data_IF_566060792431
#
_entry.id   IF_566060792431
#
_cell.length_a   1.000
_cell.length_b   1.000
_cell.length_c   1.000
_cell.angle_alpha   90.00
_cell.angle_beta   90.00
_cell.angle_gamma   90.00
#
_symmetry.space_group_name_H-M   'P 1'
#
loop_
_entity.id
_entity.type
_entity.pdbx_description
1 polymer ?
#
# COMPACT_ATOMS: atom_id res chain seq x y z
N UNK A 1 -37.82 14.58 -21.24
CA UNK A 1 -37.21 13.26 -21.09
C UNK A 1 -35.58 13.22 -22.40
N UNK A 2 -34.65 13.37 -21.30
CA UNK A 2 -33.09 12.58 -22.10
C UNK A 2 -32.13 12.89 -20.60
N UNK A 3 -32.08 11.36 -20.69
CA UNK A 3 -30.96 11.01 -19.30
C UNK A 3 -29.83 10.93 -20.15
N UNK A 4 -28.76 11.63 -19.95
CA UNK A 4 -27.77 11.59 -19.96
C UNK A 4 -26.51 12.11 -18.94
N UNK A 5 -26.30 11.15 -17.94
CA UNK A 5 -25.09 10.50 -17.19
C UNK A 5 -24.43 11.49 -17.00
N UNK A 6 -24.19 11.30 -15.36
CA UNK A 6 -22.91 11.99 -14.81
C UNK A 6 -21.99 11.20 -14.99
N UNK A 7 -21.10 11.16 -15.71
CA UNK A 7 -19.23 10.56 -15.60
C UNK A 7 -19.13 10.87 -14.18
N UNK A 8 -19.28 9.64 -13.77
CA UNK A 8 -18.39 9.61 -12.15
C UNK A 8 -17.32 8.95 -12.31
N UNK A 9 -16.59 9.57 -11.98
CA UNK A 9 -14.80 9.54 -12.55
C UNK A 9 -14.59 8.77 -10.74
N UNK A 10 -14.99 7.32 -11.92
CA UNK A 10 -14.45 6.26 -10.74
C UNK A 10 -12.52 6.13 -10.35
N UNK A 11 -12.22 6.93 -9.52
CA UNK A 11 -10.51 6.97 -9.37
C UNK A 11 -10.38 5.17 -8.79
N UNK A 12 -11.21 4.90 -9.35
CA UNK A 12 -10.24 3.19 -8.90
C UNK A 12 -9.14 2.73 -9.59
N UNK A 13 -8.07 2.67 -8.63
CA UNK A 13 -6.63 2.13 -8.99
C UNK A 13 -6.56 1.04 -10.15
N UNK A 14 -7.23 0.15 -10.24
CA UNK A 14 -6.90 -0.31 -11.32
C UNK A 14 -8.20 -0.07 -13.02
N UNK A 15 -7.12 0.39 -13.82
CA UNK A 15 -8.29 0.11 -15.57
C UNK A 15 -8.73 -1.06 -15.95
N UNK A 16 -9.32 -1.98 -15.28
CA UNK A 16 -9.72 -3.13 -15.55
C UNK A 16 -9.07 -3.68 -16.25
N UNK A 17 -7.55 -3.92 -16.91
CA UNK A 17 -7.09 -4.41 -17.48
C UNK A 17 -5.75 -5.60 -16.92
N UNK A 18 -6.49 -6.65 -16.67
CA UNK A 18 -5.84 -8.13 -16.45
C UNK A 18 -4.42 -8.39 -17.06
N UNK A 19 -4.11 -7.63 -18.75
CA UNK A 19 -2.99 -7.64 -19.10
C UNK A 19 -1.81 -6.51 -19.19
N UNK A 20 -2.08 -5.72 -18.30
CA UNK A 20 -0.79 -4.75 -17.57
C UNK A 20 0.19 -5.46 -16.67
N UNK A 21 1.80 -5.34 -16.65
CA UNK A 21 3.08 -5.92 -16.16
C UNK A 21 2.29 -4.59 -14.91
N UNK A 22 2.67 -5.59 -13.98
CA UNK A 22 1.77 -4.97 -12.93
C UNK A 22 2.96 -4.37 -11.67
N UNK A 23 4.53 -4.35 -12.09
CA UNK A 23 5.47 -3.80 -11.89
C UNK A 23 5.42 -2.50 -12.63
N UNK A 24 4.76 -2.22 -13.43
CA UNK A 24 4.96 -0.85 -14.58
C UNK A 24 3.95 -0.33 -13.99
N UNK A 25 2.60 -0.57 -13.71
CA UNK A 25 1.73 -0.06 -12.69
C UNK A 25 2.00 0.32 -11.68
N UNK A 26 2.57 -0.37 -10.74
CA UNK A 26 2.74 0.38 -9.69
C UNK A 26 4.02 1.61 -9.41
N UNK A 27 4.61 1.05 -10.25
CA UNK A 27 5.99 2.32 -10.72
C UNK A 27 5.31 3.71 -11.50
N UNK A 28 4.31 3.62 -12.21
CA UNK A 28 3.25 4.30 -12.72
C UNK A 28 2.81 5.49 -11.74
N UNK A 29 1.67 4.17 -10.64
CA UNK A 29 1.43 4.67 -9.66
C UNK A 29 2.37 5.85 -8.43
N UNK A 30 3.48 5.45 -8.57
CA UNK A 30 4.29 5.96 -7.37
C UNK A 30 4.60 7.00 -7.87
N UNK A 31 5.15 7.21 -9.44
CA UNK A 31 5.56 8.28 -9.94
C UNK A 31 4.23 9.27 -10.19
N UNK A 32 3.12 9.04 -9.93
CA UNK A 32 2.05 10.00 -10.01
C UNK A 32 1.36 10.54 -9.08
N UNK A 33 2.01 9.75 -7.59
CA UNK A 33 1.65 9.84 -6.79
C UNK A 33 2.72 11.29 -6.22
N UNK A 34 3.89 11.05 -6.15
CA UNK A 34 5.09 11.84 -6.06
C UNK A 34 5.38 13.48 -6.93
N UNK A 35 4.13 13.52 -7.91
CA UNK A 35 3.92 14.48 -8.91
C UNK A 35 2.85 15.45 -8.23
N UNK A 36 1.70 14.86 -7.47
CA UNK A 36 0.78 15.25 -7.41
C UNK A 36 0.73 15.96 -5.80
N UNK A 37 1.71 15.27 -5.08
CA UNK A 37 1.80 15.67 -3.90
C UNK A 37 3.09 16.24 -2.96
N UNK A 38 2.71 17.61 -2.90
CA UNK A 38 4.16 18.61 -2.26
C UNK A 38 5.16 17.61 -1.61
N UNK A 39 6.38 18.28 -1.67
CA UNK A 39 7.47 17.00 -1.02
C UNK A 39 7.20 17.26 0.43
N UNK A 40 7.33 18.18 0.87
CA UNK A 40 7.07 18.21 2.42
C UNK A 40 5.89 17.74 2.98
N UNK A 41 5.04 17.32 2.28
CA UNK A 41 3.86 16.46 3.18
C UNK A 41 3.62 14.90 2.41
N UNK A 42 4.64 14.23 1.67
CA UNK A 42 5.06 12.94 1.53
C UNK A 42 6.45 12.43 1.82
N UNK A 43 6.07 11.49 2.78
CA UNK A 43 7.68 10.51 2.96
C UNK A 43 7.55 8.99 2.07
N UNK A 44 8.65 9.14 0.96
CA UNK A 44 8.37 8.01 0.38
C UNK A 44 9.67 7.08 1.29
N UNK A 45 9.12 5.99 1.57
CA UNK A 45 9.67 4.93 2.66
C UNK A 45 9.48 3.85 2.40
N UNK A 46 10.90 3.35 2.82
CA UNK A 46 11.19 2.07 2.57
C UNK A 46 11.25 0.95 3.93
N UNK A 47 10.78 -0.21 3.67
CA UNK A 47 10.29 -1.75 4.16
C UNK A 47 12.11 -1.18 5.08
N UNK A 48 11.66 -1.01 6.70
CA UNK A 48 12.95 -0.91 7.59
C UNK A 48 13.85 0.14 8.10
N UNK A 49 13.22 1.47 6.89
CA UNK A 49 13.91 2.78 8.05
C UNK A 49 13.85 3.19 9.28
N UNK A 50 12.93 2.39 10.00
CA UNK A 50 12.82 2.51 11.44
C UNK A 50 12.00 3.96 11.96
N UNK A 51 11.59 3.62 12.90
CA UNK A 51 10.84 4.76 13.53
C UNK A 51 11.40 6.31 13.56
N UNK A 52 12.69 6.56 13.74
CA UNK A 52 13.42 7.47 13.53
C UNK A 52 13.24 8.59 12.41
N UNK A 53 13.09 8.38 11.13
CA UNK A 53 12.81 8.75 10.26
C UNK A 53 11.23 9.20 9.58
N UNK A 54 10.02 7.88 10.29
CA UNK A 54 8.90 8.50 10.88
C UNK A 54 8.18 9.30 11.34
N UNK A 55 9.15 9.55 12.57
CA UNK A 55 8.48 9.71 14.04
C UNK A 55 8.86 11.86 13.74
N UNK A 56 9.95 11.64 12.58
CA UNK A 56 10.53 12.79 12.30
C UNK A 56 9.79 13.64 12.15
N UNK A 57 9.20 13.01 10.43
CA UNK A 57 8.42 13.58 9.50
C UNK A 57 6.71 14.01 10.50
N UNK A 58 5.84 12.59 10.87
CA UNK A 58 5.01 12.73 11.43
C UNK A 58 5.44 14.03 12.88
N UNK A 59 6.69 14.79 12.91
CA UNK A 59 6.51 15.93 14.23
C UNK A 59 6.26 14.77 15.87
N UNK A 60 6.64 13.87 15.57
CA UNK A 60 5.72 12.79 16.84
C UNK A 60 7.04 12.07 17.37
N UNK A 61 7.37 11.70 18.41
CA UNK A 61 8.55 11.40 19.40
C UNK A 61 8.31 10.18 19.16
N UNK A 62 9.52 9.34 19.53
CA UNK A 62 10.44 8.29 18.93
C UNK A 62 9.77 7.56 20.20
N UNK A 63 8.90 5.91 19.46
CA UNK A 63 8.60 4.90 20.27
C UNK A 63 9.88 4.61 21.15
N UNK A 64 10.04 3.98 22.46
CA UNK A 64 10.65 2.60 23.11
C UNK A 64 11.06 0.99 22.52
N UNK A 65 10.02 1.10 21.77
CA UNK A 65 9.53 -0.49 20.92
C UNK A 65 10.59 -0.49 19.76
N UNK A 66 10.94 -2.02 19.38
CA UNK A 66 11.25 -2.25 18.06
C UNK A 66 10.23 -2.16 16.89
N UNK A 67 10.46 -1.81 15.96
CA UNK A 67 9.67 -1.44 14.69
C UNK A 67 9.54 -2.71 13.94
N UNK A 68 8.14 -2.52 14.49
CA UNK A 68 7.11 -3.91 14.24
C UNK A 68 7.46 -5.03 12.91
N UNK A 69 7.90 -6.07 12.69
CA UNK A 69 7.82 -6.86 11.58
C UNK A 69 6.27 -7.95 11.36
N UNK A 70 5.44 -7.55 11.51
CA UNK A 70 3.99 -7.84 11.47
C UNK A 70 3.61 -8.95 10.09
N UNK A 71 4.03 -8.14 8.87
CA UNK A 71 3.73 -8.71 7.93
C UNK A 71 4.65 -9.22 6.96
N UNK A 72 5.83 -9.97 7.45
CA UNK A 72 6.60 -10.77 6.95
C UNK A 72 5.99 -12.20 5.85
N UNK A 73 6.41 -12.35 4.97
CA UNK A 73 5.92 -13.58 4.41
C UNK A 73 6.39 -14.93 5.00
N UNK A 74 6.71 -14.83 5.87
CA UNK A 74 6.55 -16.31 7.27
C UNK A 74 5.34 -16.35 7.91
N UNK A 75 5.27 -15.13 8.45
CA UNK A 75 3.71 -14.94 9.35
C UNK A 75 2.77 -14.87 8.43
N UNK A 76 2.70 -14.69 7.33
CA UNK A 76 1.55 -14.70 6.39
C UNK A 76 1.26 -15.84 6.10
N UNK A 77 2.36 -16.99 6.02
CA UNK A 77 2.32 -18.26 5.49
C UNK A 77 2.38 -19.27 7.12
N UNK A 78 2.43 -18.54 7.99
CA UNK A 78 2.04 -18.93 9.36
C UNK A 78 0.55 -19.07 9.46
N UNK A 79 -0.06 -17.67 9.42
CA UNK A 79 -1.56 -17.62 9.19
C UNK A 79 -2.74 -18.43 8.80
N UNK A 80 -1.91 -18.90 7.47
CA UNK A 80 -2.65 -19.54 6.22
C UNK A 80 -2.70 -21.41 6.98
N UNK A 81 -1.82 -21.49 7.40
CA UNK A 81 -1.12 -23.33 7.75
C UNK A 81 -2.02 -23.07 8.67
N UNK A 82 -2.67 -22.51 9.77
CA UNK A 82 -3.67 -23.04 10.60
C UNK A 82 -4.89 -22.20 10.63
N UNK A 83 -5.31 -21.74 9.47
CA UNK A 83 -6.94 -21.47 9.22
C UNK A 83 -7.39 -22.33 7.97
N UNK A 84 -6.31 -23.29 7.48
CA UNK A 84 -7.09 -24.42 6.61
C UNK A 84 -7.80 -25.02 7.15
N UNK A 85 -8.97 -25.44 7.47
CA UNK A 85 -9.74 -26.60 8.28
C UNK A 85 -8.69 -28.22 7.09
N UNK A 86 -8.47 -28.97 7.86
CA UNK A 86 -8.46 -30.21 7.63
C UNK A 86 -9.48 -30.89 7.24
N UNK A 87 -10.06 -30.41 6.06
CA UNK A 87 -11.20 -30.92 5.23
C UNK A 87 -10.86 -31.82 4.16
N UNK A 88 -9.73 -31.95 3.73
CA UNK A 88 -8.98 -32.51 2.50
C UNK A 88 -7.93 -33.75 3.00
N UNK A 89 -8.29 -34.92 3.54
CA UNK A 89 -7.61 -35.77 3.53
C UNK A 89 -8.95 -37.56 3.64
#
# INVERSE_FOLDING_TARGET
MSREQLDGENHGYHGGRLESDAQMELIKHNEYIKSIIPADQLLVYEMGEGWERLANFLGAAVPDQPFPRLNDTASFQERLTKEVPSAFS
#
